data_IF_533049299404
#
_entry.id   IF_533049299404
#
_cell.length_a   1.000
_cell.length_b   1.000
_cell.length_c   1.000
_cell.angle_alpha   90.00
_cell.angle_beta   90.00
_cell.angle_gamma   90.00
#
_symmetry.space_group_name_H-M   'P 1'
#
loop_
_entity.id
_entity.type
_entity.pdbx_description
1 polymer ?
#
# COMPACT_ATOMS: atom_id res chain seq x y z
N UNK A 1 2.73 7.25 -25.12
CA UNK A 1 4.27 6.19 -25.00
C UNK A 1 3.36 5.04 -25.22
N UNK A 2 3.88 3.92 -25.18
CA UNK A 2 3.01 2.29 -25.57
C UNK A 2 3.66 1.94 -24.42
N UNK A 3 3.28 0.94 -23.73
CA UNK A 3 3.36 0.55 -22.29
C UNK A 3 3.92 -0.97 -23.12
N UNK A 4 4.95 -1.83 -22.37
CA UNK A 4 5.27 -3.09 -22.79
C UNK A 4 5.38 -3.57 -22.01
N UNK A 5 6.30 -2.67 -20.66
CA UNK A 5 6.87 -3.57 -19.70
C UNK A 5 6.13 -3.30 -18.25
N UNK A 6 5.73 -3.71 -17.53
CA UNK A 6 4.78 -3.45 -16.17
C UNK A 6 5.75 -3.90 -15.10
N UNK A 7 6.38 -3.34 -14.06
CA UNK A 7 6.42 -2.96 -12.58
C UNK A 7 5.38 -3.47 -11.61
N UNK A 8 4.85 -4.23 -10.73
CA UNK A 8 3.67 -4.22 -9.66
C UNK A 8 4.59 -4.59 -8.63
N UNK A 9 4.60 -3.86 -7.41
CA UNK A 9 5.43 -3.77 -6.39
C UNK A 9 4.70 -4.20 -5.02
N UNK A 10 3.80 -5.36 -5.66
CA UNK A 10 3.27 -6.27 -4.77
C UNK A 10 3.50 -7.87 -5.10
N UNK A 11 3.38 -8.79 -4.30
CA UNK A 11 3.89 -10.90 -4.80
C UNK A 11 2.76 -10.94 -5.93
N UNK A 12 2.79 -11.84 -6.59
CA UNK A 12 1.58 -11.99 -7.34
C UNK A 12 0.61 -12.45 -7.43
N UNK A 13 -0.43 -12.54 -7.72
CA UNK A 13 -1.84 -12.79 -7.08
C UNK A 13 -1.49 -14.49 -7.72
N UNK A 14 -2.67 -14.91 -6.52
CA UNK A 14 -2.94 -16.24 -6.49
C UNK A 14 -3.87 -16.83 -7.41
N UNK A 15 -4.90 -16.14 -8.21
CA UNK A 15 -5.06 -16.55 -9.42
C UNK A 15 -4.52 -16.36 -10.70
N UNK A 16 -3.21 -16.30 -10.73
CA UNK A 16 -2.70 -16.78 -11.84
C UNK A 16 -3.04 -15.86 -12.89
N UNK A 17 -3.28 -16.23 -14.09
CA UNK A 17 -3.72 -15.82 -15.28
C UNK A 17 -4.87 -15.72 -15.29
N UNK A 18 -6.03 -15.88 -14.26
CA UNK A 18 -7.13 -15.02 -13.97
C UNK A 18 -7.00 -13.89 -13.74
N UNK A 19 -5.98 -13.34 -12.98
CA UNK A 19 -6.15 -12.38 -12.30
C UNK A 19 -6.47 -11.01 -13.00
N UNK A 20 -7.08 -9.76 -13.13
CA UNK A 20 -6.99 -8.38 -13.52
C UNK A 20 -5.93 -8.17 -14.23
N UNK A 21 -5.14 -8.18 -13.32
CA UNK A 21 -3.90 -8.00 -14.06
C UNK A 21 -3.25 -8.43 -15.25
N UNK A 22 -3.19 -9.67 -15.49
CA UNK A 22 -3.16 -10.77 -16.42
C UNK A 22 -4.20 -10.50 -17.62
N UNK A 23 -5.58 -10.97 -17.10
CA UNK A 23 -6.00 -10.41 -18.50
C UNK A 23 -5.96 -9.00 -18.94
N UNK A 24 -5.26 -7.64 -18.58
CA UNK A 24 -5.32 -6.48 -18.94
C UNK A 24 -3.93 -6.37 -19.69
N UNK A 25 -2.89 -7.48 -19.46
CA UNK A 25 -1.40 -7.70 -20.05
C UNK A 25 -1.63 -8.28 -21.11
N UNK A 26 -2.75 -9.36 -21.18
CA UNK A 26 -3.15 -10.07 -22.45
C UNK A 26 -3.89 -9.24 -23.91
N UNK A 27 -4.94 -8.33 -23.25
CA UNK A 27 -6.06 -7.49 -24.14
C UNK A 27 -4.48 -6.40 -24.85
N UNK A 28 -3.89 -5.96 -24.07
CA UNK A 28 -2.97 -4.78 -24.66
C UNK A 28 -1.67 -5.34 -25.15
N UNK A 29 -1.38 -6.76 -24.68
CA UNK A 29 0.08 -7.04 -25.27
C UNK A 29 1.28 -6.71 -24.42
N UNK A 30 1.11 -6.15 -22.67
CA UNK A 30 2.33 -6.31 -22.39
C UNK A 30 2.50 -7.03 -21.03
N UNK A 31 3.90 -7.50 -20.63
CA UNK A 31 4.47 -7.82 -19.64
C UNK A 31 4.39 -7.59 -18.32
N UNK A 32 4.22 -8.16 -17.15
CA UNK A 32 3.76 -7.84 -15.99
C UNK A 32 4.81 -8.75 -15.29
N UNK A 33 5.75 -8.01 -14.32
CA UNK A 33 6.84 -8.50 -13.50
C UNK A 33 6.02 -8.00 -12.13
N UNK A 34 6.20 -8.65 -11.17
CA UNK A 34 5.43 -9.04 -9.99
C UNK A 34 6.64 -8.86 -8.98
N UNK A 35 7.36 -8.61 -8.24
CA UNK A 35 8.48 -7.54 -7.70
C UNK A 35 8.58 -6.87 -6.21
N UNK A 36 7.76 -7.66 -5.06
CA UNK A 36 7.83 -6.77 -3.92
C UNK A 36 8.94 -6.38 -3.71
N UNK A 37 8.80 -5.15 -3.56
CA UNK A 37 10.37 -3.97 -3.11
C UNK A 37 10.95 -4.05 -1.45
N UNK A 38 9.99 -4.24 -0.83
CA UNK A 38 10.10 -4.69 0.51
C UNK A 38 9.98 -6.39 1.12
N UNK A 39 10.43 -6.33 2.22
CA UNK A 39 10.16 -7.35 3.36
C UNK A 39 10.13 -7.13 4.68
N UNK A 40 9.54 -7.63 5.24
CA UNK A 40 9.50 -8.00 7.36
C UNK A 40 10.79 -8.92 6.86
N UNK A 41 11.48 -8.29 8.28
CA UNK A 41 12.85 -9.26 8.56
C UNK A 41 12.66 -8.70 9.91
N UNK A 42 13.10 -10.08 10.50
CA UNK A 42 13.65 -10.00 12.19
C UNK A 42 14.65 -9.18 12.12
N UNK A 43 14.39 -8.82 13.72
CA UNK A 43 15.98 -7.88 14.20
C UNK A 43 16.82 -8.71 14.46
N UNK A 44 18.66 -8.87 14.29
CA UNK A 44 18.73 -9.81 15.30
C UNK A 44 19.33 -9.64 16.51
N UNK A 45 19.82 -10.70 17.18
CA UNK A 45 20.13 -10.60 18.31
C UNK A 45 20.89 -9.59 19.03
N UNK A 46 22.06 -8.98 18.00
CA UNK A 46 23.07 -7.96 17.89
C UNK A 46 22.26 -6.85 18.18
N UNK A 47 21.11 -6.21 17.10
CA UNK A 47 20.54 -5.29 17.46
C UNK A 47 19.32 -5.23 18.63
N UNK A 48 18.78 -6.19 19.09
CA UNK A 48 18.02 -6.35 20.22
C UNK A 48 18.82 -6.25 21.76
N UNK A 49 19.69 -6.92 21.86
CA UNK A 49 20.51 -6.16 22.99
C UNK A 49 21.02 -5.25 22.77
N UNK A 50 21.02 -4.21 21.55
CA UNK A 50 21.07 -2.73 22.04
C UNK A 50 20.04 -2.05 22.90
N UNK A 51 18.50 -2.82 22.69
CA UNK A 51 17.79 -1.96 22.83
C UNK A 51 17.54 -1.96 24.74
N UNK A 52 18.80 -2.97 25.26
CA UNK A 52 18.83 -3.08 26.86
C UNK A 52 17.34 -3.93 27.48
N UNK A 53 17.37 -4.76 26.40
CA UNK A 53 15.84 -5.54 27.20
C UNK A 53 16.16 -6.82 27.12
N UNK A 54 15.75 -7.46 28.54
CA UNK A 54 15.97 -8.88 28.41
C UNK A 54 14.98 -9.52 28.64
N UNK A 55 14.43 -10.40 27.94
CA UNK A 55 12.61 -10.64 28.10
C UNK A 55 12.48 -11.56 29.73
N UNK A 56 13.29 -11.84 30.17
CA UNK A 56 13.04 -12.69 31.44
C UNK A 56 12.65 -11.24 32.56
N UNK A 57 12.97 -10.15 32.35
CA UNK A 57 12.34 -9.18 33.69
C UNK A 57 11.35 -8.79 33.16
N UNK A 58 10.37 -9.13 32.09
CA UNK A 58 8.86 -8.93 31.94
C UNK A 58 8.29 -10.00 32.50
N UNK A 59 6.47 -9.63 32.65
CA UNK A 59 6.06 -10.88 33.67
C UNK A 59 4.65 -10.74 32.60
N UNK A 60 4.58 -10.17 31.40
CA UNK A 60 3.78 -10.70 30.73
C UNK A 60 4.04 -9.73 29.05
N UNK A 61 4.03 -10.08 28.15
CA UNK A 61 3.54 -10.20 26.52
C UNK A 61 2.92 -9.70 26.04
N UNK A 62 2.44 -8.62 25.13
CA UNK A 62 1.58 -8.02 24.43
C UNK A 62 1.96 -8.61 23.12
N UNK A 63 0.66 -9.08 22.51
CA UNK A 63 0.94 -9.80 20.93
C UNK A 63 -0.46 -9.42 20.15
N UNK A 64 -0.31 -8.88 18.81
CA UNK A 64 -1.25 -8.20 18.22
C UNK A 64 -1.29 -8.58 16.99
N UNK A 65 -0.17 -9.57 16.63
CA UNK A 65 0.30 -10.30 15.31
C UNK A 65 0.33 -11.69 15.15
N UNK A 66 0.37 -11.86 14.65
CA UNK A 66 1.03 -13.12 13.94
C UNK A 66 2.75 -13.45 13.60
N UNK A 67 3.21 -12.10 13.27
CA UNK A 67 4.24 -11.71 12.66
C UNK A 67 5.60 -11.25 14.43
N UNK A 68 4.53 -10.32 15.00
CA UNK A 68 5.10 -10.37 16.71
C UNK A 68 5.31 -11.84 16.95
N UNK A 69 4.65 -12.79 16.80
CA UNK A 69 4.60 -13.87 17.70
C UNK A 69 5.90 -14.89 17.05
N UNK A 70 5.97 -14.39 15.74
CA UNK A 70 6.95 -15.66 14.72
C UNK A 70 8.58 -15.20 14.84
N UNK A 71 8.46 -13.56 15.33
CA UNK A 71 9.71 -12.71 15.50
C UNK A 71 9.96 -13.12 17.06
N UNK A 72 8.84 -13.10 18.07
CA UNK A 72 9.54 -13.45 19.39
C UNK A 72 10.02 -14.63 19.76
N UNK A 73 9.77 -15.60 19.60
CA UNK A 73 10.16 -16.90 19.57
C UNK A 73 11.29 -17.34 18.58
N UNK A 74 11.07 -16.72 17.68
CA UNK A 74 12.59 -16.82 16.82
C UNK A 74 13.74 -16.08 17.01
N UNK A 75 13.34 -14.64 17.62
CA UNK A 75 14.47 -14.25 18.58
C UNK A 75 14.76 -14.59 19.60
N UNK A 76 13.98 -15.56 20.85
CA UNK A 76 14.05 -15.73 21.87
C UNK A 76 15.08 -17.12 21.34
N UNK A 77 14.98 -18.30 20.73
CA UNK A 77 15.50 -18.90 20.08
C UNK A 77 16.76 -18.74 19.87
N UNK A 78 17.04 -17.58 19.03
CA UNK A 78 18.52 -16.80 18.61
C UNK A 78 19.43 -16.63 19.68
N UNK A 79 19.07 -16.06 20.88
CA UNK A 79 19.31 -15.19 21.91
C UNK A 79 19.50 -16.52 23.23
N UNK A 80 19.32 -17.79 22.74
CA UNK A 80 18.92 -18.79 23.55
C UNK A 80 18.48 -19.13 25.04
N UNK A 81 17.24 -18.15 25.08
CA UNK A 81 16.13 -17.64 26.11
C UNK A 81 15.11 -18.83 25.58
N UNK A 82 15.01 -19.55 27.33
CA UNK A 82 13.81 -20.11 27.45
C UNK A 82 12.63 -19.21 28.80
N UNK A 83 11.11 -19.63 27.41
CA UNK A 83 10.24 -18.15 28.12
C UNK A 83 9.64 -19.12 29.23
N UNK A 84 9.43 -18.92 30.46
CA UNK A 84 8.91 -19.64 31.62
C UNK A 84 7.94 -20.10 31.54
N UNK A 85 7.01 -20.40 32.25
CA UNK A 85 5.71 -20.80 31.86
C UNK A 85 4.83 -20.28 32.84
N UNK A 86 4.73 -18.93 33.53
CA UNK A 86 4.87 -18.01 34.30
C UNK A 86 4.64 -17.16 33.78
N UNK A 87 5.25 -16.59 32.09
CA UNK A 87 5.08 -15.44 31.50
C UNK A 87 3.67 -15.73 30.75
N UNK A 88 2.93 -14.71 31.04
CA UNK A 88 1.42 -14.49 30.67
C UNK A 88 1.73 -13.62 29.50
N UNK A 89 0.60 -13.95 28.15
CA UNK A 89 0.25 -13.67 27.03
C UNK A 89 -0.94 -13.03 27.02
N UNK A 90 -0.95 -11.72 26.51
CA UNK A 90 -1.88 -11.25 26.33
C UNK A 90 -2.00 -10.70 24.79
N UNK A 91 -3.19 -11.23 24.33
CA UNK A 91 -3.07 -11.30 22.40
C UNK A 91 -4.80 -10.75 22.00
N UNK A 92 -3.95 -9.69 21.41
CA UNK A 92 -5.78 -8.92 20.85
C UNK A 92 -6.40 -9.43 20.71
N UNK A 93 -6.59 -10.27 19.97
CA UNK A 93 -7.47 -11.73 19.23
C UNK A 93 -7.32 -12.83 20.20
N UNK A 94 -8.45 -13.48 20.13
CA UNK A 94 -8.58 -15.04 20.20
C UNK A 94 -7.47 -15.77 19.24
N UNK A 95 -7.61 -15.06 17.87
CA UNK A 95 -7.11 -15.71 16.22
C UNK A 95 -5.17 -15.56 16.90
N UNK A 96 -5.04 -14.96 17.66
CA UNK A 96 -3.55 -14.84 17.76
C UNK A 96 -3.34 -15.27 19.03
N UNK A 97 -4.26 -15.70 19.95
CA UNK A 97 -4.04 -16.62 21.11
C UNK A 97 -4.12 -17.60 20.29
N UNK A 98 -4.72 -18.29 20.17
CA UNK A 98 -4.83 -19.81 19.21
C UNK A 98 -3.36 -20.13 18.30
N UNK A 99 -2.94 -19.11 17.56
CA UNK A 99 -1.62 -18.78 16.91
C UNK A 99 -0.14 -19.17 17.87
N UNK A 100 -0.44 -19.26 19.18
CA UNK A 100 0.55 -19.09 20.02
C UNK A 100 0.66 -20.70 20.46
N UNK A 101 -0.60 -22.04 19.76
CA UNK A 101 -0.19 -23.29 20.29
C UNK A 101 0.74 -23.96 19.02
N UNK A 102 1.70 -23.07 18.42
CA UNK A 102 2.92 -23.53 17.39
C UNK A 102 3.75 -23.53 18.22
N UNK A 103 4.11 -22.39 19.21
CA UNK A 103 5.17 -22.65 19.87
C UNK A 103 4.83 -22.55 21.49
N UNK A 104 4.25 -23.10 21.95
CA UNK A 104 3.98 -23.03 23.44
C UNK A 104 2.96 -24.38 23.72
N UNK A 105 3.18 -25.37 24.58
CA UNK A 105 2.00 -25.68 25.47
C UNK A 105 1.13 -24.95 25.83
N UNK A 106 0.35 -24.75 25.16
CA UNK A 106 -0.92 -23.65 25.59
C UNK A 106 -1.93 -24.00 27.02
N UNK A 107 -1.57 -25.24 27.31
CA UNK A 107 -2.57 -25.67 28.59
C UNK A 107 -1.75 -25.15 29.67
N UNK A 108 -0.42 -25.03 29.24
CA UNK A 108 0.82 -25.09 30.74
C UNK A 108 0.78 -23.59 30.68
N UNK A 109 -0.06 -22.44 29.91
CA UNK A 109 0.50 -21.29 29.65
C UNK A 109 -0.89 -20.62 30.54
N UNK A 110 -0.45 -19.24 31.16
CA UNK A 110 -1.79 -18.15 31.31
C UNK A 110 -1.73 -17.27 29.88
N UNK A 111 -2.61 -17.58 29.34
CA UNK A 111 -2.80 -16.59 27.91
C UNK A 111 -4.37 -16.37 28.35
N UNK A 112 -4.50 -14.86 28.19
CA UNK A 112 -5.63 -13.98 27.99
C UNK A 112 -5.93 -13.17 26.52
N UNK A 113 -6.76 -13.23 26.30
CA UNK A 113 -7.32 -12.79 25.12
C UNK A 113 -8.17 -11.44 24.29
N UNK A 114 -8.25 -10.97 24.05
CA UNK A 114 -9.34 -10.30 23.41
C UNK A 114 -10.31 -11.26 22.56
N UNK A 115 -11.84 -10.57 22.21
CA UNK A 115 -12.26 -11.35 21.45
C UNK A 115 -12.00 -10.92 19.82
N UNK A 116 -12.43 -9.60 19.69
CA UNK A 116 -12.09 -9.37 18.37
C UNK A 116 -11.16 -8.18 18.22
N UNK A 117 -11.06 -7.23 19.61
CA UNK A 117 -9.92 -5.97 19.15
C UNK A 117 -9.48 -6.02 20.43
N UNK A 118 -7.97 -5.23 20.64
CA UNK A 118 -7.47 -4.65 21.83
C UNK A 118 -7.98 -4.04 22.80
N UNK A 119 -8.78 -3.31 22.45
CA UNK A 119 -10.11 -2.77 23.32
C UNK A 119 -10.41 -3.52 24.41
N UNK A 120 -11.09 -5.05 24.04
CA UNK A 120 -11.63 -6.37 24.38
C UNK A 120 -10.70 -6.80 25.53
N UNK A 121 -8.89 -6.42 25.64
CA UNK A 121 -8.30 -6.44 26.91
C UNK A 121 -8.40 -5.76 28.25
N UNK A 122 -8.89 -4.48 28.04
CA UNK A 122 -8.45 -3.49 28.82
C UNK A 122 -9.41 -4.13 30.29
N UNK A 123 -10.23 -4.66 30.69
CA UNK A 123 -10.51 -5.26 32.16
C UNK A 123 -9.79 -6.35 32.68
N UNK A 124 -9.11 -6.96 31.80
CA UNK A 124 -8.10 -8.14 31.92
C UNK A 124 -6.53 -7.35 32.34
N UNK A 125 -5.94 -6.64 31.57
CA UNK A 125 -4.94 -5.59 31.49
C UNK A 125 -4.93 -4.91 32.89
N UNK A 126 -6.24 -4.00 33.48
CA UNK A 126 -6.30 -3.63 34.71
C UNK A 126 -5.87 -4.21 35.66
N UNK A 127 -6.65 -5.87 35.74
CA UNK A 127 -6.35 -7.33 36.56
C UNK A 127 -4.61 -6.93 37.21
N UNK A 128 -4.32 -6.62 36.34
CA UNK A 128 -2.58 -7.04 36.16
C UNK A 128 -2.00 -5.93 35.74
N UNK A 129 -2.42 -4.48 36.02
CA UNK A 129 -1.55 -3.05 36.37
C UNK A 129 -0.44 -3.45 36.82
N UNK A 130 0.27 -4.25 38.33
CA UNK A 130 1.04 -4.43 38.74
C UNK A 130 2.52 -5.19 37.88
N UNK A 131 1.63 -5.81 36.84
CA UNK A 131 2.61 -6.30 35.84
C UNK A 131 3.89 -5.98 35.21
N UNK A 132 4.61 -6.47 35.04
CA UNK A 132 6.02 -5.37 33.61
C UNK A 132 5.89 -6.31 31.96
N UNK A 133 5.02 -5.06 31.84
CA UNK A 133 4.69 -5.80 30.17
C UNK A 133 5.96 -5.26 29.01
N UNK A 134 5.56 -5.99 28.29
CA UNK A 134 6.47 -5.58 27.10
C UNK A 134 5.72 -6.43 26.21
N UNK A 135 5.52 -5.10 24.76
CA UNK A 135 4.99 -4.79 23.69
C UNK A 135 6.21 -5.05 22.43
N UNK A 136 6.09 -6.75 22.01
CA UNK A 136 6.92 -7.39 20.92
C UNK A 136 6.37 -6.45 19.39
N UNK A 137 7.33 -5.23 18.59
CA UNK A 137 6.70 -4.80 17.32
C UNK A 137 7.20 -4.32 16.38
N UNK A 138 6.95 -3.83 15.40
CA UNK A 138 7.64 -3.69 14.49
C UNK A 138 8.51 -2.47 14.59
N UNK A 139 9.55 -1.95 13.59
CA UNK A 139 10.02 -0.57 13.87
C UNK A 139 8.69 0.75 13.50
N UNK A 140 7.65 0.95 13.12
CA UNK A 140 7.09 1.91 12.70
C UNK A 140 6.33 2.08 14.11
N UNK A 141 6.74 3.54 13.78
CA UNK A 141 5.75 4.81 14.88
C UNK A 141 3.85 4.18 14.79
N UNK A 142 3.71 3.48 14.08
CA UNK A 142 1.63 3.41 14.29
C UNK A 142 1.51 2.13 14.70
N UNK A 143 2.12 2.13 15.91
CA UNK A 143 1.62 0.78 17.13
C UNK A 143 0.57 1.50 17.92
N UNK A 144 -0.83 1.17 18.12
CA UNK A 144 -1.61 1.39 18.34
C UNK A 144 -1.77 1.07 20.29
N UNK A 145 -1.15 0.11 20.53
CA UNK A 145 -1.06 -0.65 21.67
C UNK A 145 -0.03 0.56 22.66
N UNK A 146 1.15 1.00 22.74
CA UNK A 146 1.25 2.05 23.60
C UNK A 146 0.18 2.66 23.95
N UNK A 147 -0.38 3.59 23.40
CA UNK A 147 -1.52 4.84 23.50
C UNK A 147 -2.70 3.89 24.42
N UNK A 148 -3.34 2.61 24.05
CA UNK A 148 -3.79 2.36 24.52
C UNK A 148 -3.58 1.91 26.26
N UNK A 149 -2.16 1.50 26.14
CA UNK A 149 -1.74 0.98 27.54
C UNK A 149 -1.38 2.42 28.55
N UNK A 150 -1.13 3.31 27.71
CA UNK A 150 -1.07 4.64 28.59
C UNK A 150 -2.46 5.33 28.97
N UNK A 151 -3.39 4.58 27.82
CA UNK A 151 -4.85 5.46 28.39
C UNK A 151 -5.04 4.51 29.96
N UNK A 152 -4.25 3.19 29.97
CA UNK A 152 -4.51 2.02 31.13
C UNK A 152 -3.94 2.30 32.67
N UNK A 153 -3.31 3.52 32.23
CA UNK A 153 -2.46 3.79 33.08
C UNK A 153 -1.33 2.87 33.40
N UNK A 154 -0.84 1.56 32.60
CA UNK A 154 0.20 0.58 32.54
C UNK A 154 0.98 0.83 32.12
N UNK A 155 2.61 0.07 33.01
CA UNK A 155 3.65 0.56 32.73
C UNK A 155 4.29 -0.78 31.59
N UNK A 156 4.96 -0.20 30.32
CA UNK A 156 5.26 -1.00 28.83
C UNK A 156 6.77 -0.67 29.13
N UNK A 157 7.23 -1.77 28.58
CA UNK A 157 8.28 -1.06 27.35
C UNK A 157 8.20 -1.78 25.75
N UNK A 158 8.38 -0.83 24.77
CA UNK A 158 8.52 -1.34 23.40
C UNK A 158 10.05 -1.90 23.47
N UNK A 159 9.62 -3.46 22.69
CA UNK A 159 10.39 -4.44 22.08
C UNK A 159 10.50 -4.48 20.25
N UNK A 160 11.61 -3.32 19.78
CA UNK A 160 11.18 -4.04 18.23
C UNK A 160 11.69 -4.77 17.59
N UNK A 161 11.48 -5.88 17.39
CA UNK A 161 11.98 -7.44 17.28
C UNK A 161 11.79 -7.42 15.65
N UNK A 162 11.31 -6.94 14.74
CA UNK A 162 10.80 -7.10 13.39
C UNK A 162 11.02 -5.67 12.98
N UNK A 163 11.72 -5.44 11.34
CA UNK A 163 11.49 -4.02 10.80
C UNK A 163 11.21 -4.59 9.47
N UNK A 164 10.40 -3.45 8.66
CA UNK A 164 10.13 -3.30 7.31
C UNK A 164 11.55 -2.70 6.78
N UNK A 165 12.26 -3.81 5.80
CA UNK A 165 13.13 -3.32 5.12
C UNK A 165 13.26 -2.99 3.51
N UNK A 166 13.58 -2.31 3.15
CA UNK A 166 14.04 -2.47 1.85
C UNK A 166 14.86 -3.87 1.05
N UNK A 167 14.00 -4.68 0.20
CA UNK A 167 14.31 -5.73 -0.40
C UNK A 167 15.44 -5.43 -1.29
N UNK A 168 16.45 -6.34 -1.28
CA UNK A 168 17.75 -6.14 -2.41
C UNK A 168 17.09 -6.36 -3.62
N UNK A 169 17.56 -5.59 -4.36
CA UNK A 169 16.61 -5.52 -5.98
C UNK A 169 18.06 -5.65 -6.94
N UNK A 170 19.53 -5.53 -6.82
CA UNK A 170 20.44 -5.65 -7.85
C UNK A 170 20.55 -6.33 -9.10
N UNK A 171 19.47 -7.60 -9.10
CA UNK A 171 19.49 -8.01 -10.41
C UNK A 171 18.33 -7.87 -10.81
N UNK A 172 17.45 -6.38 -10.72
CA UNK A 172 16.84 -6.20 -11.62
C UNK A 172 17.36 -4.56 -12.05
N UNK A 173 16.68 -4.78 -13.38
CA UNK A 173 17.02 -3.60 -14.15
C UNK A 173 15.82 -2.29 -14.33
N UNK A 174 15.73 -1.72 -13.50
CA UNK A 174 14.86 -0.67 -13.15
C UNK A 174 14.29 0.24 -14.62
N UNK A 175 15.51 -0.06 -15.36
CA UNK A 175 14.87 1.27 -16.33
C UNK A 175 14.30 0.35 -17.63
N UNK A 176 14.15 -1.31 -17.32
CA UNK A 176 13.52 -1.74 -18.69
C UNK A 176 11.72 -1.46 -18.25
N UNK A 177 11.69 -1.22 -17.14
CA UNK A 177 9.90 -0.83 -16.93
C UNK A 177 9.39 0.32 -17.91
N UNK A 178 8.68 0.18 -18.57
CA UNK A 178 7.27 1.14 -18.71
C UNK A 178 6.68 2.33 -17.65
N UNK A 179 6.44 1.82 -16.89
CA UNK A 179 5.16 1.73 -16.09
C UNK A 179 6.05 0.70 -14.10
N UNK A 180 6.13 1.61 -13.42
CA UNK A 180 5.92 0.93 -12.29
C UNK A 180 5.31 1.48 -11.37
N UNK A 181 4.62 0.63 -10.80
CA UNK A 181 3.44 0.38 -9.85
C UNK A 181 3.56 0.26 -8.48
N UNK A 182 3.60 1.09 -7.52
CA UNK A 182 3.96 1.34 -6.08
C UNK A 182 2.49 1.57 -5.15
N UNK A 183 2.50 0.29 -4.32
CA UNK A 183 1.07 0.39 -3.22
C UNK A 183 1.31 1.04 -1.83
N UNK A 184 2.53 1.30 -1.98
CA UNK A 184 2.84 2.20 -0.23
C UNK A 184 3.99 3.10 -0.69
N UNK A 185 4.07 3.82 0.73
CA UNK A 185 5.46 4.79 0.86
C UNK A 185 6.29 4.23 1.08
N UNK A 186 6.28 2.60 1.81
CA UNK A 186 8.09 1.74 1.81
C UNK A 186 7.98 1.53 0.50
N UNK A 187 7.33 1.02 -0.71
CA UNK A 187 7.70 0.82 -2.08
C UNK A 187 8.29 2.19 -2.62
N UNK A 188 8.38 3.36 -2.08
CA UNK A 188 8.62 5.23 -2.90
C UNK A 188 10.13 4.38 -1.92
N UNK A 189 10.24 4.20 -0.67
CA UNK A 189 11.85 4.44 -0.19
C UNK A 189 13.02 3.32 -0.47
N UNK A 190 11.60 1.92 -0.61
CA UNK A 190 12.56 1.21 -1.66
C UNK A 190 13.24 1.06 -2.95
N UNK A 191 12.51 1.78 -4.01
CA UNK A 191 13.09 2.39 -4.97
C UNK A 191 14.40 3.09 -4.63
N UNK A 192 14.49 4.31 -3.98
CA UNK A 192 15.89 5.06 -3.93
C UNK A 192 16.60 4.61 -3.28
N UNK A 193 16.01 3.26 -1.87
CA UNK A 193 17.26 3.04 -1.72
C UNK A 193 18.41 1.86 -2.51
N UNK A 194 17.36 1.02 -3.68
CA UNK A 194 17.96 0.06 -4.24
C UNK A 194 18.91 1.06 -5.59
N UNK A 195 18.19 2.56 -6.29
CA UNK A 195 18.76 3.48 -7.23
C UNK A 195 18.62 4.66 -6.51
N UNK A 196 19.95 4.83 -5.49
CA UNK A 196 19.77 5.94 -5.22
C UNK A 196 19.91 7.22 -6.16
N UNK A 197 20.65 7.06 -7.31
CA UNK A 197 20.39 8.15 -8.70
C UNK A 197 19.39 7.82 -9.39
N UNK A 198 18.01 7.20 -9.11
CA UNK A 198 16.75 6.96 -10.28
C UNK A 198 16.27 8.58 -10.74
N UNK A 199 16.26 8.07 -11.80
CA UNK A 199 15.62 9.60 -12.60
C UNK A 199 14.48 8.77 -13.54
N UNK A 200 13.30 9.43 -13.02
CA UNK A 200 12.40 8.99 -13.81
C UNK A 200 12.44 9.14 -15.13
N UNK A 201 12.20 10.04 -16.06
CA UNK A 201 12.38 10.60 -17.39
C UNK A 201 11.27 10.40 -18.15
N UNK A 202 11.20 8.78 -18.85
CA UNK A 202 10.05 8.69 -20.02
C UNK A 202 9.42 7.64 -18.62
N UNK A 203 9.89 6.56 -17.95
CA UNK A 203 8.98 5.64 -17.10
C UNK A 203 7.51 6.50 -17.06
N UNK A 204 6.68 5.98 -16.31
CA UNK A 204 5.40 5.90 -15.78
C UNK A 204 5.43 5.38 -14.71
N UNK A 205 4.77 6.63 -13.53
CA UNK A 205 4.70 5.97 -12.20
C UNK A 205 3.35 5.60 -11.89
N UNK A 206 2.79 4.69 -11.40
CA UNK A 206 1.67 4.59 -11.08
C UNK A 206 1.32 4.18 -9.28
N UNK A 207 0.42 5.06 -9.20
CA UNK A 207 0.94 4.84 -7.17
C UNK A 207 -0.98 4.80 -6.63
N UNK A 208 -0.71 3.72 -5.86
CA UNK A 208 -2.42 3.16 -5.06
C UNK A 208 -2.45 3.74 -3.76
N UNK A 209 -3.23 4.70 -3.36
CA UNK A 209 -3.46 5.27 -2.24
C UNK A 209 -3.18 6.81 -2.48
N UNK A 210 -3.96 7.44 -1.50
CA UNK A 210 -3.25 9.05 -1.15
C UNK A 210 -1.38 9.72 -0.40
N UNK A 211 -1.51 8.28 0.22
CA UNK A 211 -0.14 8.56 1.47
C UNK A 211 0.50 8.12 -0.02
N UNK A 212 0.84 6.98 -0.23
CA UNK A 212 1.61 6.29 -1.55
C UNK A 212 1.72 7.67 -2.87
N UNK A 213 0.99 8.00 -3.28
CA UNK A 213 1.07 9.44 -4.40
C UNK A 213 1.67 10.26 -3.42
N UNK A 214 1.20 10.98 -2.35
CA UNK A 214 1.72 11.86 -1.58
C UNK A 214 3.51 11.85 -1.76
N UNK A 215 3.64 10.59 -0.72
CA UNK A 215 5.15 9.77 -0.53
C UNK A 215 6.09 9.81 -2.05
N UNK A 216 5.25 9.86 -3.07
CA UNK A 216 5.91 9.06 -4.32
C UNK A 216 6.18 11.25 -5.12
N UNK A 217 5.53 12.08 -4.68
CA UNK A 217 5.81 13.54 -5.09
C UNK A 217 6.56 14.15 -4.24
N UNK A 218 6.75 14.23 -2.92
CA UNK A 218 7.38 14.45 -2.19
C UNK A 218 8.94 13.61 -2.25
N UNK A 219 9.29 12.72 -3.19
CA UNK A 219 10.53 12.15 -3.53
C UNK A 219 10.54 12.59 -4.93
N UNK A 220 9.73 13.65 -5.34
CA UNK A 220 9.98 14.11 -7.25
C UNK A 220 9.80 13.44 -7.81
N UNK A 221 8.83 12.35 -8.06
CA UNK A 221 8.29 11.74 -8.52
C UNK A 221 6.92 12.81 -9.70
N UNK A 222 7.15 12.09 -10.70
CA UNK A 222 5.92 12.48 -11.51
C UNK A 222 4.67 11.63 -11.06
N UNK A 223 3.66 11.42 -10.91
CA UNK A 223 2.37 10.38 -10.63
C UNK A 223 1.87 10.55 -12.11
N UNK A 224 1.85 9.70 -12.68
CA UNK A 224 1.40 9.03 -14.11
C UNK A 224 0.13 8.99 -14.24
N UNK A 225 -0.12 7.83 -13.10
CA UNK A 225 -1.41 6.90 -12.93
C UNK A 225 -1.58 6.52 -11.48
N UNK A 226 -2.76 7.76 -11.16
CA UNK A 226 -3.24 7.38 -9.77
C UNK A 226 -4.32 6.82 -9.50
N UNK A 227 -4.62 5.70 -8.51
CA UNK A 227 -5.60 5.04 -8.10
C UNK A 227 -5.87 4.51 -6.62
N UNK A 228 -6.69 4.90 -6.02
CA UNK A 228 -8.30 4.72 -6.70
C UNK A 228 -8.29 6.48 -7.23
N UNK A 229 -9.45 6.67 -7.75
CA UNK A 229 -9.95 8.16 -7.89
C UNK A 229 -11.48 7.93 -8.25
N UNK A 230 -12.06 9.03 -8.74
CA UNK A 230 -13.77 8.90 -8.94
C UNK A 230 -13.75 8.12 -10.28
N UNK A 231 -12.73 8.06 -11.05
CA UNK A 231 -13.24 7.71 -12.67
C UNK A 231 -12.30 5.97 -12.29
N UNK A 232 -11.53 5.93 -11.65
CA UNK A 232 -10.90 4.43 -11.62
C UNK A 232 -10.43 4.18 -10.37
N UNK A 233 -11.49 3.22 -9.98
CA UNK A 233 -11.52 2.96 -8.21
C UNK A 233 -10.44 1.73 -7.97
N UNK A 234 -9.74 1.05 -9.47
CA UNK A 234 -8.98 0.24 -9.25
C UNK A 234 -7.21 0.61 -10.12
N UNK A 235 -6.39 0.39 -9.57
CA UNK A 235 -5.36 0.51 -10.51
C UNK A 235 -5.57 -0.27 -12.02
N UNK A 236 -5.63 -1.52 -11.99
CA UNK A 236 -6.16 -2.15 -13.33
C UNK A 236 -6.83 -0.76 -14.25
N UNK A 237 -8.30 -0.83 -13.69
CA UNK A 237 -8.94 -0.22 -14.36
C UNK A 237 -8.35 1.38 -15.02
N UNK A 238 -7.30 1.87 -13.89
CA UNK A 238 -6.63 3.58 -14.16
C UNK A 238 -5.38 3.17 -15.18
N UNK A 239 -4.48 1.81 -15.27
CA UNK A 239 -3.68 1.71 -16.18
C UNK A 239 -4.57 1.43 -17.80
N UNK A 240 -5.82 0.91 -17.73
CA UNK A 240 -6.20 0.58 -18.59
C UNK A 240 -7.11 2.34 -19.67
N UNK A 241 -8.01 3.05 -18.81
CA UNK A 241 -7.72 4.43 -18.58
C UNK A 241 -6.73 4.98 -19.35
N UNK A 242 -5.73 5.05 -18.93
CA UNK A 242 -4.19 5.94 -19.21
C UNK A 242 -3.87 5.20 -20.77
N UNK A 243 -3.86 3.44 -20.98
CA UNK A 243 -3.66 3.10 -22.37
C UNK A 243 -4.71 3.39 -23.45
N UNK A 244 -6.37 3.66 -23.28
CA UNK A 244 -7.24 4.23 -23.81
C UNK A 244 -6.55 5.66 -24.39
N UNK A 245 -6.53 7.01 -23.26
CA UNK A 245 -6.88 8.18 -23.89
C UNK A 245 -4.84 8.45 -24.23
N UNK A 246 -4.24 7.49 -23.64
CA UNK A 246 -2.92 7.79 -24.47
C UNK A 246 -3.28 7.69 -26.31
N UNK A 247 -4.14 6.76 -26.19
CA UNK A 247 -4.26 6.23 -27.79
C UNK A 247 -5.20 7.45 -28.49
N UNK A 248 -5.59 8.46 -28.08
CA UNK A 248 -6.70 9.09 -28.49
C UNK A 248 -6.04 10.56 -28.40
N UNK A 249 -4.85 10.47 -28.04
CA UNK A 249 -4.09 11.94 -28.13
C UNK A 249 -3.31 11.55 -29.48
N UNK A 250 -3.17 10.05 -29.47
CA UNK A 250 -1.81 9.79 -31.03
C UNK A 250 -2.94 9.69 -32.35
N UNK A 251 -3.87 9.56 -32.31
CA UNK A 251 -5.21 9.32 -33.31
C UNK A 251 -5.72 11.07 -33.89
N UNK A 252 -5.49 12.13 -32.45
CA UNK A 252 -5.48 13.20 -33.22
C UNK A 252 -4.90 13.59 -34.27
N UNK A 253 -3.44 13.62 -33.58
CA UNK A 253 -2.17 14.09 -33.73
C UNK A 253 -2.22 13.42 -35.37
N UNK A 254 -1.84 12.14 -35.50
CA UNK A 254 -2.09 11.69 -37.28
C UNK A 254 -2.85 12.27 -37.80
N UNK A 255 -4.08 12.43 -37.29
CA UNK A 255 -5.41 13.34 -37.85
C UNK A 255 -5.12 14.53 -38.65
N UNK A 256 -4.77 15.02 -37.56
CA UNK A 256 -3.93 16.47 -38.38
C UNK A 256 -2.35 16.56 -39.01
N UNK A 257 -1.21 15.55 -38.77
CA UNK A 257 -0.78 15.71 -39.80
C UNK A 257 -0.96 14.82 -41.07
N UNK A 258 -1.88 14.28 -41.76
CA UNK A 258 -2.19 13.36 -42.48
C UNK A 258 -3.08 15.12 -43.09
N UNK A 259 -3.75 15.79 -42.13
CA UNK A 259 -4.99 16.51 -43.32
C UNK A 259 -4.01 18.23 -43.72
N UNK A 260 -3.06 17.79 -42.87
CA UNK A 260 -1.68 19.23 -43.12
C UNK A 260 -1.11 18.93 -44.56
N UNK A 261 -0.93 17.33 -44.77
CA UNK A 261 0.02 16.87 -46.10
C UNK A 261 -1.08 17.20 -46.68
N UNK A 262 -2.25 16.57 -46.53
CA UNK A 262 -3.26 17.35 -47.88
C UNK A 262 -3.56 18.39 -48.51
N UNK A 263 -3.15 19.53 -47.53
CA UNK A 263 -3.08 21.00 -47.53
C UNK A 263 -2.02 21.05 -47.95
N UNK A 264 -0.92 20.54 -48.09
CA UNK A 264 0.08 21.11 -48.74
C UNK A 264 0.04 20.58 -49.98
N UNK A 265 -0.13 19.11 -50.38
CA UNK A 265 -0.25 19.13 -52.08
C UNK A 265 -1.40 19.57 -52.87
N UNK A 266 -2.06 20.56 -51.98
CA UNK A 266 -3.61 21.30 -52.47
C UNK A 266 -2.89 22.47 -52.83
N UNK A 267 -2.04 22.93 -52.40
CA UNK A 267 -1.27 24.56 -52.00
C UNK A 267 -0.24 24.47 -52.81
N UNK A 268 0.19 23.42 -53.79
CA UNK A 268 1.28 23.62 -54.71
C UNK A 268 0.67 24.05 -56.10
N UNK A 269 -0.81 24.34 -56.24
CA UNK A 269 -1.13 23.92 -57.72
C UNK A 269 -2.59 25.44 -58.08
N UNK A 270 -1.67 26.35 -57.20
CA UNK A 270 -2.98 27.99 -57.42
C UNK A 270 -2.41 28.59 -57.16
N UNK A 271 -0.73 29.17 -57.84
CA UNK A 271 -0.71 30.48 -57.66
C UNK A 271 -0.48 31.27 -59.18
N UNK A 272 -1.93 32.16 -59.17
CA UNK A 272 -1.76 33.44 -60.29
C UNK A 272 -2.49 34.26 -59.54
N UNK A 273 -1.79 35.59 -59.11
CA UNK A 273 -2.30 36.82 -58.94
C UNK A 273 -3.06 37.70 -58.30
N UNK A 274 -2.59 38.31 -57.61
CA UNK A 274 -3.04 39.94 -57.48
C UNK A 274 -4.04 40.38 -55.90
N UNK A 275 -3.34 40.90 -55.13
CA UNK A 275 -3.93 42.50 -54.90
C UNK A 275 -4.18 42.68 -53.48
N UNK A 276 -3.93 43.01 -52.66
CA UNK A 276 -4.64 43.73 -51.31
C UNK A 276 -5.68 44.90 -51.30
N UNK A 277 -6.80 45.23 -50.90
CA UNK A 277 -5.79 46.38 -49.76
C UNK A 277 -7.44 46.18 -47.92
N UNK A 278 -6.29 46.52 -47.34
CA UNK A 278 -6.85 47.58 -46.21
C UNK A 278 -8.17 47.53 -45.47
N UNK A 279 -8.11 47.15 -43.72
CA UNK A 279 -8.71 47.93 -42.51
C UNK A 279 -10.41 48.23 -42.54
N UNK A 280 -10.09 48.38 -41.20
CA UNK A 280 -11.61 49.01 -40.81
C UNK A 280 -12.70 47.89 -40.24
N UNK A 281 -13.77 47.76 -39.24
CA UNK A 281 -13.65 48.66 -37.48
C UNK A 281 -14.55 48.14 -37.13
N UNK A 282 -14.84 47.93 -35.50
CA UNK A 282 -15.90 47.81 -34.75
C UNK A 282 -16.38 46.18 -34.22
N UNK A 283 -16.50 45.95 -33.10
CA UNK A 283 -16.47 46.82 -31.83
C UNK A 283 -17.18 46.29 -30.74
N UNK A 284 -17.56 46.30 -29.49
CA UNK A 284 -17.50 45.59 -28.00
C UNK A 284 -16.76 45.04 -27.48
N UNK A 285 -16.40 45.53 -26.37
CA UNK A 285 -17.28 45.90 -24.99
C UNK A 285 -17.63 44.38 -24.03
N UNK A 286 -16.53 44.23 -22.86
CA UNK A 286 -16.84 45.35 -21.52
C UNK A 286 -17.12 44.58 -20.76
N UNK A 287 -16.90 44.11 -19.51
CA UNK A 287 -17.45 43.82 -17.82
C UNK A 287 -17.37 42.20 -17.60
N UNK A 288 -16.70 41.57 -16.60
CA UNK A 288 -17.04 41.59 -15.03
C UNK A 288 -18.53 41.39 -14.55
N UNK A 289 -18.37 40.63 -13.88
CA UNK A 289 -17.70 39.91 -12.53
C UNK A 289 -18.51 39.12 -12.00
N UNK A 290 -17.66 38.04 -10.64
CA UNK A 290 -17.86 37.85 -9.66
C UNK A 290 -18.04 36.18 -9.63
N UNK A 291 -17.21 36.19 -8.10
CA UNK A 291 -16.63 34.95 -7.37
C UNK A 291 -18.25 34.57 -6.71
N UNK A 292 -18.70 33.33 -6.26
CA UNK A 292 -19.76 33.00 -5.45
C UNK A 292 -18.98 31.70 -4.81
N UNK A 293 -18.90 31.67 -3.12
CA UNK A 293 -18.29 30.97 -2.34
C UNK A 293 -19.10 29.49 -2.24
N UNK A 294 -17.71 28.73 -1.96
CA UNK A 294 -18.23 27.28 -1.85
C UNK A 294 -19.18 26.88 -0.09
N UNK A 295 -20.18 26.15 -0.32
CA UNK A 295 -20.74 25.68 0.34
C UNK A 295 -20.82 24.07 0.92
N UNK A 296 -20.28 23.97 1.92
CA UNK A 296 -20.58 22.77 2.99
C UNK A 296 -21.93 22.01 2.59
N UNK A 297 -21.46 20.88 2.26
CA UNK A 297 -22.49 19.77 2.57
C UNK A 297 -22.25 18.04 3.37
N UNK A 298 -22.45 17.86 4.23
CA UNK A 298 -22.56 16.56 4.95
C UNK A 298 -23.80 16.01 4.58
N UNK A 299 -24.17 14.88 4.14
CA UNK A 299 -25.01 14.07 4.65
C UNK A 299 -24.63 12.83 3.97
N UNK A 300 -24.52 11.64 5.20
CA UNK A 300 -24.83 10.09 4.75
C UNK A 300 -25.66 9.59 3.96
N UNK A 301 -24.61 8.28 4.06
CA UNK A 301 -25.32 7.15 3.39
C UNK A 301 -24.51 5.55 3.92
N UNK A 302 -25.81 5.32 4.60
CA UNK A 302 -25.63 4.28 5.57
C UNK A 302 -26.22 2.71 4.29
N UNK A 303 -25.31 1.88 3.95
CA UNK A 303 -26.04 0.51 3.84
C UNK A 303 -25.42 -0.96 4.15
N UNK A 304 -26.08 -1.84 4.37
CA UNK A 304 -26.09 -2.71 5.04
C UNK A 304 -25.28 -4.08 5.21
N UNK A 305 -24.96 -4.91 5.93
CA UNK A 305 -24.43 -6.27 6.13
C UNK A 305 -25.29 -7.44 5.76
N UNK A 306 -25.00 -8.07 4.21
CA UNK A 306 -25.78 -9.45 3.87
C UNK A 306 -25.94 -10.29 5.06
N UNK A 307 -27.08 -11.18 4.94
CA UNK A 307 -27.50 -12.23 5.46
C UNK A 307 -26.75 -13.50 5.57
N UNK A 308 -26.91 -13.89 6.94
CA UNK A 308 -26.03 -15.25 7.45
C UNK A 308 -26.64 -16.48 6.79
N UNK A 309 -25.92 -17.32 5.87
CA UNK A 309 -26.42 -18.87 5.64
C UNK A 309 -26.77 -19.82 6.58
N UNK A 310 -27.89 -20.31 7.31
CA UNK A 310 -28.37 -21.24 7.70
C UNK A 310 -27.31 -22.27 7.14
N UNK A 311 -26.72 -23.35 7.97
CA UNK A 311 -26.48 -24.50 7.96
C UNK A 311 -27.53 -25.69 7.75
N UNK A 312 -27.80 -26.31 7.05
CA UNK A 312 -28.21 -27.80 6.93
C UNK A 312 -27.75 -28.73 7.48
N UNK A 313 -28.44 -29.47 8.62
CA UNK A 313 -28.40 -30.44 9.13
C UNK A 313 -28.95 -31.47 8.33
N UNK A 314 -27.96 -32.88 8.20
CA UNK A 314 -28.73 -34.04 8.14
C UNK A 314 -27.64 -35.17 8.67
N UNK A 315 -28.36 -36.62 9.15
CA UNK A 315 -27.76 -36.94 10.06
C UNK A 315 -26.93 -37.95 10.58
N UNK A 316 -26.52 -38.39 11.84
CA UNK A 316 -25.53 -39.66 12.31
C UNK A 316 -25.77 -40.71 11.78
N UNK A 317 -25.39 -41.57 10.88
CA UNK A 317 -25.47 -43.19 11.24
C UNK A 317 -24.88 -43.70 13.00
N UNK A 318 -25.53 -44.02 13.63
CA UNK A 318 -26.09 -45.02 14.27
C UNK A 318 -26.93 -45.32 15.00
#
# INVERSE_FOLDING_TARGET
MKIKKVLISQPAPAEGEKSPYNLLAQKYNFEIVYQKLFKVEGVSSKEFRRQQIRLLDYDAIVLTSRQAVDHLFRLAKEIRVEIPETMKYFCATENIALYLQRYIQYRKRKILHGHQSLSDLADLMKKHKDDKFLIPCSDSSKNEVPSFMDELEINYKKAVIYKTVPRDLHSLDIKSFDLIVLFSPMGIKSLFKNWPNYKQQKQLIGTFGDNTTKAALENGLRVDIQAPSATCPSMTMAIEYYILNGNKKTKSKNRSTAKKKEIVETCENSNNDEIAPSAENFDDEICNSENIDEGNADDINVNPEPPLKKNHESPAMN
#
